data_IF_316604700355
#
_entry.id   IF_316604700355
#
_cell.length_a   1.000
_cell.length_b   1.000
_cell.length_c   1.000
_cell.angle_alpha   90.00
_cell.angle_beta   90.00
_cell.angle_gamma   90.00
#
_symmetry.space_group_name_H-M   'P 1'
#
loop_
_entity.id
_entity.type
_entity.pdbx_description
1 polymer ?
#
# COMPACT_ATOMS: atom_id res chain seq x y z
N UNK A 1 -23.67 24.08 -1.55
CA UNK A 1 -23.04 22.61 -0.74
C UNK A 1 -22.15 22.93 -1.63
N UNK A 2 -20.44 23.48 -1.78
CA UNK A 2 -19.35 23.71 -2.29
C UNK A 2 -18.37 22.42 -1.69
N UNK A 3 -17.74 21.96 -2.15
CA UNK A 3 -16.96 20.79 -1.54
C UNK A 3 -15.84 21.09 -2.31
N UNK A 4 -14.73 21.46 -1.61
CA UNK A 4 -13.43 22.30 -1.73
C UNK A 4 -12.57 21.06 -1.97
N UNK A 5 -12.66 20.16 -3.33
CA UNK A 5 -11.47 19.39 -3.34
C UNK A 5 -10.70 19.83 -2.53
N UNK A 6 -9.60 19.29 -1.61
CA UNK A 6 -8.69 19.60 -1.06
C UNK A 6 -7.63 18.21 -1.92
N UNK A 7 -6.75 18.95 -2.36
CA UNK A 7 -5.86 18.02 -3.17
C UNK A 7 -4.93 17.70 -1.90
N UNK A 8 -4.75 16.83 -0.71
CA UNK A 8 -4.15 16.35 -0.15
C UNK A 8 -2.42 16.13 -1.16
N UNK A 9 -1.48 16.99 -1.06
CA UNK A 9 -0.16 16.37 -1.11
C UNK A 9 0.15 15.04 -0.64
N UNK A 10 -0.18 13.77 -1.53
CA UNK A 10 0.66 12.21 -1.26
C UNK A 10 1.73 12.77 -0.75
N UNK A 11 1.59 11.78 0.63
CA UNK A 11 2.80 11.69 1.37
C UNK A 11 3.83 11.06 0.60
N UNK A 12 5.20 11.71 0.15
CA UNK A 12 6.15 10.50 -0.99
C UNK A 12 7.22 10.06 0.47
N UNK A 13 7.70 8.87 0.06
CA UNK A 13 8.88 8.24 0.49
C UNK A 13 10.00 8.25 -0.32
N UNK A 14 10.88 8.60 -0.16
CA UNK A 14 12.83 8.31 -0.78
C UNK A 14 13.28 7.27 -0.77
N UNK A 15 13.69 6.41 -1.54
CA UNK A 15 14.33 5.11 -1.63
C UNK A 15 15.58 5.74 -2.76
N UNK A 16 16.65 4.96 -2.06
CA UNK A 16 18.02 4.86 -2.93
C UNK A 16 17.88 2.96 -3.53
N UNK A 17 17.87 3.08 -4.86
CA UNK A 17 18.11 1.34 -5.08
C UNK A 17 19.13 1.83 -6.28
N UNK A 18 19.78 0.15 -5.91
CA UNK A 18 20.65 -0.05 -7.25
C UNK A 18 20.13 -0.57 -8.74
N UNK A 19 20.09 -0.40 -9.61
CA UNK A 19 19.96 -0.85 -10.79
C UNK A 19 21.39 -1.35 -11.87
N UNK A 20 21.20 -2.39 -12.14
CA UNK A 20 22.23 -3.17 -13.19
C UNK A 20 22.21 -2.00 -14.26
N UNK A 21 23.60 -1.90 -14.92
CA UNK A 21 23.95 -0.89 -15.91
C UNK A 21 23.40 -1.39 -17.18
N UNK A 22 22.90 -2.24 -17.93
CA UNK A 22 21.90 -3.06 -18.76
C UNK A 22 20.95 -2.84 -18.55
N UNK A 23 20.02 -2.62 -17.68
CA UNK A 23 18.52 -2.06 -17.52
C UNK A 23 18.59 -0.72 -17.05
N UNK A 24 19.50 0.28 -16.35
CA UNK A 24 19.66 1.36 -16.35
C UNK A 24 19.60 2.07 -17.84
N UNK A 25 20.91 1.51 -18.61
CA UNK A 25 20.74 2.15 -19.80
C UNK A 25 19.18 2.10 -20.89
N UNK A 26 19.02 0.73 -20.86
CA UNK A 26 17.16 0.97 -21.18
C UNK A 26 16.32 1.68 -21.17
N UNK A 27 16.16 1.80 -19.51
CA UNK A 27 15.43 2.64 -19.40
C UNK A 27 15.58 4.20 -19.15
N UNK A 28 16.58 4.54 -19.51
CA UNK A 28 16.93 6.00 -20.11
C UNK A 28 16.92 6.02 -21.06
N UNK A 29 16.99 5.00 -22.21
CA UNK A 29 16.62 5.41 -23.32
C UNK A 29 14.75 5.44 -23.78
N UNK A 30 14.74 4.54 -23.13
CA UNK A 30 12.49 4.64 -23.00
C UNK A 30 12.84 5.73 -22.29
N UNK A 31 12.89 6.00 -21.47
CA UNK A 31 12.45 7.36 -20.74
C UNK A 31 12.39 8.49 -22.03
N UNK A 32 13.74 9.02 -22.15
CA UNK A 32 13.87 9.65 -23.50
C UNK A 32 12.96 9.80 -24.91
N UNK A 33 13.07 8.40 -25.02
CA UNK A 33 11.98 8.29 -26.67
C UNK A 33 10.49 8.58 -25.97
N UNK A 34 10.38 8.80 -24.44
CA UNK A 34 8.90 9.41 -24.52
C UNK A 34 9.35 11.18 -23.74
N UNK A 35 10.25 11.98 -24.22
CA UNK A 35 10.61 12.80 -23.55
C UNK A 35 10.41 13.33 -22.20
N UNK A 36 10.39 12.04 -21.19
CA UNK A 36 11.08 12.27 -19.96
C UNK A 36 12.43 12.05 -19.23
N UNK A 37 12.71 12.32 -18.23
CA UNK A 37 13.92 11.75 -17.17
C UNK A 37 13.42 10.33 -16.70
N UNK A 38 14.62 9.66 -16.56
CA UNK A 38 14.76 8.37 -16.47
C UNK A 38 13.75 8.22 -14.83
N UNK A 39 14.36 9.29 -14.24
CA UNK A 39 13.44 9.66 -12.29
C UNK A 39 11.58 9.62 -12.83
N UNK A 40 11.32 10.13 -13.65
CA UNK A 40 9.63 10.42 -13.83
C UNK A 40 9.34 9.00 -14.29
N UNK A 41 10.11 8.50 -15.27
CA UNK A 41 9.80 7.04 -16.19
C UNK A 41 9.25 5.92 -14.78
N UNK A 42 10.53 6.30 -13.95
CA UNK A 42 10.67 4.88 -12.94
C UNK A 42 9.35 5.04 -11.30
N UNK A 43 9.22 6.83 -11.36
CA UNK A 43 8.05 7.10 -10.68
C UNK A 43 6.95 6.49 -11.10
N UNK A 44 6.77 6.89 -12.55
CA UNK A 44 5.29 6.32 -13.40
C UNK A 44 5.12 4.78 -12.92
N UNK A 45 6.40 4.24 -13.82
CA UNK A 45 6.14 2.63 -13.76
C UNK A 45 5.46 2.04 -12.48
N UNK A 46 6.10 3.03 -11.25
CA UNK A 46 5.62 2.66 -9.63
C UNK A 46 4.93 2.40 -8.97
N UNK A 47 3.65 3.77 -9.91
CA UNK A 47 2.52 3.93 -9.51
C UNK A 47 1.69 3.17 -10.62
N UNK A 48 1.86 3.25 -11.74
CA UNK A 48 0.89 2.25 -12.45
C UNK A 48 0.87 0.84 -11.90
N UNK A 49 1.99 0.04 -11.42
CA UNK A 49 2.24 -1.06 -11.22
C UNK A 49 1.35 -0.72 -9.71
N UNK A 50 1.39 -0.18 -8.54
CA UNK A 50 0.38 -0.36 -7.68
C UNK A 50 -0.88 0.24 -8.05
N UNK A 51 -1.38 0.60 -8.94
CA UNK A 51 -2.83 0.82 -9.76
C UNK A 51 -3.02 -0.63 -10.25
N UNK A 52 -2.65 -0.88 -10.91
CA UNK A 52 -2.38 -2.92 -11.75
C UNK A 52 -2.55 -3.93 -10.28
N UNK A 53 -2.18 -3.31 -8.82
CA UNK A 53 -2.21 -4.82 -7.69
C UNK A 53 -3.98 -4.67 -7.56
N UNK A 54 -4.74 -5.50 -7.73
CA UNK A 54 -6.35 -5.76 -7.80
C UNK A 54 -6.11 -5.88 -5.99
N UNK A 55 -6.89 -5.41 -5.82
CA UNK A 55 -7.69 -4.98 -4.12
C UNK A 55 -7.83 -6.19 -3.87
N UNK A 56 -8.04 -7.69 -4.50
CA UNK A 56 -8.57 -8.57 -4.56
C UNK A 56 -7.19 -9.64 -3.63
N UNK A 57 -6.60 -8.93 -5.04
CA UNK A 57 -4.77 -10.06 -4.63
C UNK A 57 -4.26 -9.40 -3.45
N UNK A 58 -4.15 -8.32 -2.99
CA UNK A 58 -4.15 -7.67 -1.83
C UNK A 58 -4.75 -8.35 -0.42
N UNK A 59 -6.25 -8.03 -0.52
CA UNK A 59 -7.14 -9.10 0.29
C UNK A 59 -6.81 -10.66 0.28
N UNK A 60 -6.33 -11.03 -0.72
CA UNK A 60 -6.19 -12.44 -0.44
C UNK A 60 -4.58 -12.89 0.47
N UNK A 61 -3.36 -12.07 -0.24
CA UNK A 61 -2.41 -11.64 0.74
C UNK A 61 -2.28 -11.30 2.25
N UNK A 62 -3.41 -10.77 2.69
CA UNK A 62 -3.86 -10.02 3.68
C UNK A 62 -4.78 -11.18 4.65
N UNK A 63 -5.67 -12.21 4.43
CA UNK A 63 -5.56 -13.22 4.80
C UNK A 63 -4.90 -13.98 4.48
N UNK A 64 -3.93 -14.64 3.93
CA UNK A 64 -3.28 -15.52 4.15
C UNK A 64 -1.84 -15.32 5.10
N UNK A 65 -1.67 -13.89 5.42
CA UNK A 65 -0.70 -13.45 6.11
C UNK A 65 -1.19 -13.67 7.82
N UNK A 66 -1.84 -12.38 7.39
CA UNK A 66 -2.80 -11.94 8.72
C UNK A 66 -3.65 -11.99 9.09
N UNK A 67 -5.03 -13.75 9.40
CA UNK A 67 -6.14 -13.48 9.50
C UNK A 67 -6.87 -12.71 10.40
N UNK A 68 -6.66 -11.79 10.68
CA UNK A 68 -7.14 -11.09 12.22
C UNK A 68 -8.57 -10.97 11.81
N UNK A 69 -9.01 -11.30 11.08
CA UNK A 69 -10.68 -10.75 10.73
C UNK A 69 -11.48 -12.34 10.11
N UNK A 70 -10.37 -13.30 10.08
CA UNK A 70 -11.38 -14.62 9.53
C UNK A 70 -11.27 -15.75 11.10
N UNK A 71 -10.70 -15.26 11.72
CA UNK A 71 -10.46 -16.56 13.11
C UNK A 71 -11.84 -15.56 14.33
N UNK A 72 -12.50 -16.13 14.73
CA UNK A 72 -13.28 -16.05 15.91
C UNK A 72 -12.24 -15.94 16.96
N UNK A 73 -12.88 -14.83 17.82
CA UNK A 73 -11.58 -14.57 19.14
C UNK A 73 -12.39 -15.61 19.81
N UNK A 74 -11.21 -16.37 20.38
CA UNK A 74 -11.41 -17.41 21.59
C UNK A 74 -11.91 -16.83 23.10
N UNK A 75 -12.25 -17.67 24.14
CA UNK A 75 -13.16 -16.77 24.98
C UNK A 75 -12.35 -16.04 25.71
N UNK A 76 -11.22 -16.40 25.97
CA UNK A 76 -10.14 -15.42 26.63
C UNK A 76 -10.17 -14.53 26.14
N UNK A 77 -9.52 -14.17 24.70
CA UNK A 77 -9.45 -13.02 24.11
C UNK A 77 -10.73 -12.00 24.09
N UNK A 78 -11.71 -12.55 24.01
CA UNK A 78 -12.77 -12.44 24.25
C UNK A 78 -13.52 -11.41 25.52
N UNK A 79 -13.13 -12.00 26.16
CA UNK A 79 -13.04 -11.34 27.47
C UNK A 79 -11.86 -10.82 28.05
N UNK A 80 -10.96 -10.62 28.14
CA UNK A 80 -10.05 -9.61 27.93
C UNK A 80 -10.15 -8.68 26.69
N UNK A 81 -11.15 -8.47 25.83
CA UNK A 81 -11.56 -7.38 25.14
C UNK A 81 -12.52 -6.90 25.59
N UNK A 82 -13.20 -7.40 26.44
CA UNK A 82 -14.87 -7.00 26.82
C UNK A 82 -13.98 -6.25 28.53
N UNK A 83 -13.11 -7.05 28.88
CA UNK A 83 -12.60 -5.91 30.42
C UNK A 83 -12.23 -5.09 29.61
N UNK A 84 -11.05 -5.04 29.24
CA UNK A 84 -10.45 -3.54 28.83
C UNK A 84 -11.44 -2.58 28.05
N UNK A 85 -12.06 -2.74 27.54
CA UNK A 85 -12.87 -2.31 27.01
C UNK A 85 -14.28 -1.73 27.97
N UNK A 86 -14.05 -2.37 28.74
CA UNK A 86 -15.58 -2.21 29.53
C UNK A 86 -17.10 -2.70 29.36
N UNK A 87 -17.56 -3.41 28.51
CA UNK A 87 -18.08 -4.38 27.83
C UNK A 87 -19.10 -5.31 28.66
N UNK A 88 -20.46 -5.70 28.62
CA UNK A 88 -21.37 -6.82 29.39
C UNK A 88 -21.03 -6.93 30.40
N UNK A 89 -20.32 -7.82 30.83
CA UNK A 89 -20.45 -8.10 32.96
C UNK A 89 -19.48 -7.45 33.76
N UNK A 90 -18.82 -6.70 32.32
CA UNK A 90 -17.73 -5.25 32.98
C UNK A 90 -18.05 -3.97 32.92
N UNK A 91 -19.41 -3.56 32.90
CA UNK A 91 -19.53 -2.43 32.83
C UNK A 91 -19.73 -1.92 34.13
#
# INVERSE_FOLDING_TARGET
MNTVSVSQSKSSHRKLIDIPEDVFTALSLKATSMGMNLKKYIEHLLIQEAEEMDDAEVYKYLVSTRPEGKVMLNEQEKDDFMRKHKLGAYR
#
